data_IF_568648128015
#
_entry.id   IF_568648128015
#
_cell.length_a   1.000
_cell.length_b   1.000
_cell.length_c   1.000
_cell.angle_alpha   90.00
_cell.angle_beta   90.00
_cell.angle_gamma   90.00
#
_symmetry.space_group_name_H-M   'P 1'
#
loop_
_entity.id
_entity.type
_entity.pdbx_description
1 polymer ?
#
# COMPACT_ATOMS: atom_id res chain seq x y z
N UNK A 1 -4.92 -1.25 2.43
CA UNK A 1 -3.36 -2.64 2.09
C UNK A 1 -2.59 -1.83 1.85
N UNK A 2 -1.99 -1.69 3.05
CA UNK A 2 -0.87 -1.11 3.11
C UNK A 2 0.35 -1.79 2.19
N UNK A 3 0.58 -3.04 2.41
CA UNK A 3 1.64 -3.83 1.76
C UNK A 3 1.60 -3.64 0.05
N UNK A 4 0.33 -3.54 -0.58
CA UNK A 4 -0.03 -2.75 -2.48
C UNK A 4 0.64 -1.29 -2.30
N UNK A 5 1.19 -0.54 -1.25
CA UNK A 5 1.61 0.59 -1.18
C UNK A 5 2.90 0.58 -1.50
N UNK A 6 3.41 0.19 -0.16
CA UNK A 6 4.95 -0.47 -0.10
C UNK A 6 5.51 -1.23 -1.09
N UNK A 7 4.86 -2.08 -1.63
CA UNK A 7 5.22 -2.80 -3.46
C UNK A 7 5.66 -1.70 -4.35
N UNK A 8 4.14 -0.51 -4.15
CA UNK A 8 3.98 0.51 -5.37
C UNK A 8 5.63 1.25 -5.29
N UNK A 9 6.14 1.52 -4.33
CA UNK A 9 7.11 3.06 -4.02
C UNK A 9 8.68 2.62 -3.87
N UNK A 10 8.84 0.90 -3.72
CA UNK A 10 9.75 0.37 -3.32
C UNK A 10 10.60 0.64 -5.03
N UNK A 11 12.28 0.51 -5.01
CA UNK A 11 12.63 0.57 -6.06
C UNK A 11 12.47 -0.66 -7.07
N UNK A 12 12.82 -1.49 -6.51
CA UNK A 12 12.03 -3.06 -7.18
C UNK A 12 11.09 -3.18 -7.21
N UNK A 13 10.36 -1.93 -6.66
CA UNK A 13 8.43 -2.83 -6.56
C UNK A 13 7.59 -3.48 -7.31
N UNK A 14 8.32 -2.79 -8.58
CA UNK A 14 7.57 -3.21 -9.93
C UNK A 14 7.66 -4.40 -10.08
N UNK A 15 8.76 -5.06 -10.18
CA UNK A 15 9.71 -6.29 -10.56
C UNK A 15 8.85 -7.33 -9.53
N UNK A 16 8.58 -7.10 -7.96
CA UNK A 16 8.08 -7.55 -6.40
C UNK A 16 6.90 -7.77 -6.67
N UNK A 17 6.24 -7.25 -7.66
CA UNK A 17 4.67 -6.86 -8.02
C UNK A 17 4.37 -7.93 -9.05
N UNK A 18 5.07 -7.74 -10.37
CA UNK A 18 4.48 -8.63 -11.28
C UNK A 18 5.07 -10.14 -10.94
N UNK A 19 6.10 -10.51 -9.98
CA UNK A 19 6.13 -11.73 -9.84
C UNK A 19 5.06 -12.16 -8.86
N UNK A 20 4.76 -11.57 -7.48
CA UNK A 20 4.07 -11.66 -6.59
C UNK A 20 2.44 -11.63 -7.48
N UNK A 21 1.73 -11.30 -8.42
CA UNK A 21 0.48 -11.21 -9.17
C UNK A 21 0.67 -11.96 -10.23
N UNK A 22 1.44 -12.68 -10.78
CA UNK A 22 2.16 -13.77 -11.92
C UNK A 22 0.56 -14.60 -11.83
N UNK A 23 -0.17 -14.53 -13.38
CA UNK A 23 -1.05 -15.31 -13.39
C UNK A 23 -2.57 -14.55 -13.23
N UNK A 24 -2.24 -13.11 -12.44
CA UNK A 24 -3.22 -12.26 -12.83
C UNK A 24 -3.86 -11.53 -13.73
N UNK A 25 -4.64 -10.88 -14.32
CA UNK A 25 -4.79 -9.90 -14.79
C UNK A 25 -4.72 -8.64 -13.93
N UNK A 26 -3.73 -7.40 -13.92
CA UNK A 26 -3.71 -6.30 -13.52
C UNK A 26 -2.80 -5.23 -14.19
N UNK A 27 -3.51 -3.78 -14.00
CA UNK A 27 -2.33 -2.86 -14.59
C UNK A 27 -2.41 -1.95 -13.19
N UNK A 28 -1.21 -1.42 -13.70
CA UNK A 28 -0.25 -0.13 -12.99
C UNK A 28 -1.09 1.06 -13.04
N UNK A 29 -1.95 2.01 -12.40
CA UNK A 29 -2.15 3.23 -12.55
C UNK A 29 -1.26 4.12 -11.97
N UNK A 30 -0.60 5.42 -12.49
CA UNK A 30 0.48 6.18 -12.34
C UNK A 30 -0.53 7.00 -11.14
N UNK A 31 0.39 7.69 -10.27
CA UNK A 31 -0.20 8.81 -9.37
C UNK A 31 -1.02 9.20 -9.75
N UNK A 32 -2.62 9.93 -9.46
CA UNK A 32 -3.62 10.29 -9.91
C UNK A 32 -4.28 10.90 -8.73
N UNK A 33 -3.90 12.23 -7.98
CA UNK A 33 -4.61 12.56 -7.47
C UNK A 33 -6.02 12.23 -7.23
N UNK A 34 -6.37 11.76 -5.52
CA UNK A 34 -7.63 11.39 -5.06
C UNK A 34 -9.50 12.31 -5.47
N UNK A 35 -10.18 11.90 -6.12
CA UNK A 35 -11.67 12.44 -6.41
C UNK A 35 -11.48 12.78 -7.91
N UNK A 36 -12.01 13.84 -8.75
CA UNK A 36 -12.44 13.55 -10.30
C UNK A 36 -11.47 12.65 -11.14
N UNK A 37 -10.27 13.53 -10.74
CA UNK A 37 -9.28 12.97 -12.60
C UNK A 37 -8.89 11.34 -12.12
N UNK A 38 -8.90 11.02 -11.01
CA UNK A 38 -9.02 9.52 -10.75
C UNK A 38 -10.22 8.74 -11.25
N UNK A 39 -11.12 9.13 -10.74
CA UNK A 39 -12.77 8.29 -11.26
C UNK A 39 -12.87 8.11 -12.79
N UNK A 40 -12.33 8.99 -13.61
CA UNK A 40 -12.24 9.53 -15.17
C UNK A 40 -11.46 8.80 -15.54
N UNK A 41 -10.12 8.78 -15.40
CA UNK A 41 -8.92 7.64 -15.67
C UNK A 41 -9.38 6.15 -15.82
N UNK A 42 -10.14 5.73 -14.01
CA UNK A 42 -10.34 4.38 -14.09
C UNK A 42 -11.82 4.59 -15.10
N UNK A 43 -12.53 5.33 -15.27
CA UNK A 43 -13.21 4.42 -15.90
C UNK A 43 -13.22 4.63 -17.21
N UNK A 44 -12.47 5.11 -17.84
CA UNK A 44 -11.72 4.80 -18.79
C UNK A 44 -10.85 3.52 -19.38
N UNK A 45 -10.24 3.13 -18.27
CA UNK A 45 -9.43 1.67 -18.29
C UNK A 45 -10.36 1.03 -17.52
N UNK A 46 -11.03 0.67 -17.29
CA UNK A 46 -12.06 -0.50 -16.84
C UNK A 46 -13.29 -0.27 -18.24
N UNK A 47 -12.93 0.50 -19.31
CA UNK A 47 -14.01 0.10 -20.57
C UNK A 47 -13.01 -0.45 -21.39
N UNK A 48 -11.69 0.06 -21.62
CA UNK A 48 -10.45 -0.26 -22.17
C UNK A 48 -9.59 -1.89 -21.97
N UNK A 49 -9.87 -2.07 -20.72
CA UNK A 49 -9.02 -3.56 -20.11
C UNK A 49 -10.11 -4.47 -19.85
N UNK A 50 -9.46 -5.76 -19.65
CA UNK A 50 -10.45 -6.99 -19.16
C UNK A 50 -9.59 -7.60 -17.97
N UNK A 51 -9.52 -6.24 -17.11
CA UNK A 51 -8.94 -6.13 -15.44
C UNK A 51 -9.59 -6.21 -14.50
N UNK A 52 -9.67 -6.70 -13.63
CA UNK A 52 -10.26 -6.51 -12.11
C UNK A 52 -9.30 -5.61 -10.74
N UNK A 53 -8.37 -5.28 -11.00
CA UNK A 53 -7.18 -5.05 -10.43
C UNK A 53 -6.52 -4.00 -10.79
N UNK A 54 -6.67 -2.93 -10.29
CA UNK A 54 -6.06 -1.69 -10.66
C UNK A 54 -4.93 -1.06 -9.70
N UNK A 55 -3.96 -1.36 -9.59
CA UNK A 55 -2.90 -0.55 -8.41
C UNK A 55 -2.51 0.57 -8.51
N UNK A 56 -2.65 1.33 -7.80
CA UNK A 56 -2.43 2.60 -7.77
C UNK A 56 -1.16 3.27 -6.82
N UNK A 57 -0.29 3.80 -7.52
CA UNK A 57 1.16 3.76 -7.07
C UNK A 57 0.71 5.20 -6.11
N UNK A 58 1.22 4.94 -5.24
CA UNK A 58 1.05 5.75 -3.42
C UNK A 58 0.26 5.73 -2.82
N UNK A 59 -1.04 4.81 -3.42
CA UNK A 59 -2.32 4.94 -2.73
C UNK A 59 -2.85 3.65 -2.67
N UNK A 60 -2.60 2.87 -2.97
CA UNK A 60 -3.32 1.18 -2.80
C UNK A 60 -3.84 1.08 -3.77
N UNK A 61 -5.19 0.15 -4.16
CA UNK A 61 -5.51 -1.17 -4.72
C UNK A 61 -6.94 -0.64 -5.05
N UNK A 62 -7.58 -0.45 -6.41
CA UNK A 62 -8.72 -1.01 -6.36
C UNK A 62 -9.07 -1.78 -7.53
N UNK A 63 -10.43 -2.81 -7.02
CA UNK A 63 -11.13 -4.11 -7.18
C UNK A 63 -12.34 -3.88 -7.43
N UNK A 64 -12.40 -4.59 -8.65
CA UNK A 64 -14.03 -4.89 -9.44
C UNK A 64 -14.12 -6.15 -9.58
N UNK A 65 -15.06 -6.43 -9.88
CA UNK A 65 -16.20 -7.73 -10.14
C UNK A 65 -17.32 -7.26 -10.07
N UNK A 66 -18.21 -8.93 -10.65
CA UNK A 66 -19.19 -8.80 -11.02
C UNK A 66 -20.31 -9.22 -9.28
N UNK A 67 -19.72 -9.92 -8.11
CA UNK A 67 -20.49 -9.91 -7.30
C UNK A 67 -19.62 -9.37 -5.86
N UNK A 68 -20.09 -9.28 -5.00
CA UNK A 68 -19.54 -9.16 -3.72
C UNK A 68 -18.54 -10.60 -3.04
N UNK A 69 -18.77 -11.68 -3.41
CA UNK A 69 -18.09 -12.67 -3.37
C UNK A 69 -16.64 -13.14 -4.30
N UNK A 70 -16.67 -12.21 -5.11
CA UNK A 70 -15.71 -12.39 -6.27
C UNK A 70 -14.57 -11.68 -5.71
N UNK A 71 -15.09 -10.12 -5.93
CA UNK A 71 -14.24 -9.08 -4.91
C UNK A 71 -13.60 -9.52 -3.97
N UNK A 72 -14.32 -9.93 -3.10
CA UNK A 72 -13.69 -10.44 -1.65
C UNK A 72 -12.51 -11.69 -1.83
N UNK A 73 -13.09 -12.90 -2.34
CA UNK A 73 -12.01 -13.76 -3.02
C UNK A 73 -10.60 -13.06 -3.78
N UNK A 74 -10.66 -12.07 -4.46
CA UNK A 74 -9.67 -11.34 -5.33
C UNK A 74 -8.71 -10.90 -4.16
N UNK A 75 -9.44 -10.26 -3.10
CA UNK A 75 -9.01 -9.71 -1.88
C UNK A 75 -7.99 -10.40 -1.17
N UNK A 76 -8.91 -11.50 -0.70
CA UNK A 76 -7.96 -12.69 -0.06
C UNK A 76 -6.60 -12.81 -0.72
N UNK A 77 -6.61 -13.24 -2.31
CA UNK A 77 -5.71 -13.80 -3.08
C UNK A 77 -4.64 -12.82 -2.89
N UNK A 78 -5.02 -11.71 -3.22
CA UNK A 78 -3.86 -10.18 -3.08
C UNK A 78 -3.41 -9.93 -2.08
N UNK A 79 -3.93 -9.82 -1.25
CA UNK A 79 -3.58 -9.89 0.53
C UNK A 79 -2.77 -10.67 1.08
N UNK A 80 -2.70 -11.66 0.70
CA UNK A 80 -1.60 -12.96 0.79
C UNK A 80 -0.40 -13.29 -0.29
N UNK A 81 -0.89 -12.64 -1.64
CA UNK A 81 0.58 -12.89 -2.24
C UNK A 81 1.17 -11.46 -1.97
N UNK A 82 0.75 -10.21 -1.81
CA UNK A 82 1.53 -9.07 -1.36
C UNK A 82 1.89 -9.02 -0.43
N UNK A 83 1.72 -9.84 1.01
CA UNK A 83 1.75 -9.93 2.12
C UNK A 83 3.35 -9.88 2.42
N UNK A 84 3.85 -8.84 3.27
CA UNK A 84 5.48 -8.49 3.43
C UNK A 84 5.19 -8.73 5.10
N UNK A 85 6.10 -10.26 5.24
CA UNK A 85 6.51 -9.93 7.08
C UNK A 85 7.04 -8.97 7.67
N UNK A 86 6.42 -8.90 8.78
CA UNK A 86 6.60 -7.64 9.92
C UNK A 86 8.14 -8.30 10.30
N UNK A 87 9.01 -7.04 9.88
CA UNK A 87 10.54 -7.49 10.35
C UNK A 87 10.58 -6.99 11.92
N UNK A 88 11.59 -7.92 12.75
CA UNK A 88 11.44 -7.75 14.07
C UNK A 88 12.02 -6.12 14.64
N UNK A 89 11.22 -5.39 15.30
CA UNK A 89 12.23 -4.28 15.79
C UNK A 89 13.33 -3.63 16.03
N UNK A 90 14.24 -3.80 15.77
CA UNK A 90 15.72 -3.67 16.24
C UNK A 90 15.46 -2.87 17.95
N UNK A 91 15.71 -2.85 19.13
CA UNK A 91 15.38 -1.79 19.60
C UNK A 91 16.31 -0.28 19.65
N UNK A 92 15.95 0.91 19.81
CA UNK A 92 16.91 1.31 19.50
C UNK A 92 17.63 2.43 20.39
N UNK A 93 19.23 2.78 19.89
CA UNK A 93 19.56 3.33 20.93
C UNK A 93 19.04 5.31 21.33
N UNK A 94 18.09 4.38 22.21
CA UNK A 94 17.30 5.96 22.73
C UNK A 94 18.46 7.15 23.47
N UNK A 95 19.84 6.56 23.39
CA UNK A 95 20.53 7.65 24.34
C UNK A 95 21.63 8.62 22.87
N UNK A 96 21.62 7.47 21.72
CA UNK A 96 22.21 8.12 20.87
C UNK A 96 21.18 8.70 19.92
N UNK A 97 20.15 8.62 19.86
CA UNK A 97 18.75 9.63 19.38
C UNK A 97 18.97 10.95 20.21
N UNK A 98 18.81 10.56 21.63
CA UNK A 98 19.16 12.25 22.37
C UNK A 98 19.79 13.60 21.80
N UNK A 99 20.82 12.41 21.83
CA UNK A 99 22.22 13.40 21.76
C UNK A 99 22.43 13.83 20.16
N UNK A 100 21.97 13.66 19.06
CA UNK A 100 21.67 13.68 18.29
C UNK A 100 20.33 14.85 17.81
N UNK A 101 19.47 14.94 18.97
CA UNK A 101 18.34 15.60 19.08
C UNK A 101 18.78 17.42 18.47
N UNK A 102 18.64 17.82 17.21
CA UNK A 102 18.82 19.71 17.17
C UNK A 102 17.39 20.39 17.36
N UNK A 103 16.33 19.75 17.53
CA UNK A 103 15.29 19.89 17.75
C UNK A 103 14.82 20.49 18.96
N UNK A 104 15.57 20.39 19.91
CA UNK A 104 15.14 20.52 21.49
C UNK A 104 13.54 19.79 21.86
N UNK A 105 13.12 19.32 20.57
CA UNK A 105 11.89 18.74 20.86
C UNK A 105 11.59 17.18 21.85
N UNK A 106 11.10 17.18 22.90
CA UNK A 106 11.25 15.82 23.38
C UNK A 106 9.99 15.00 24.24
N UNK A 107 9.88 14.25 24.17
CA UNK A 107 8.39 13.17 24.10
C UNK A 107 7.94 14.10 25.48
N UNK A 108 6.20 14.77 25.25
CA UNK A 108 5.52 15.17 26.57
C UNK A 108 5.43 13.93 27.32
N UNK A 109 5.27 14.24 28.80
CA UNK A 109 5.65 13.54 29.70
C UNK A 109 4.17 12.65 30.66
N UNK A 110 3.44 13.18 29.53
CA UNK A 110 2.10 12.97 29.72
C UNK A 110 1.53 11.62 29.36
N UNK A 111 1.23 10.99 30.35
CA UNK A 111 0.77 9.13 31.04
C UNK A 111 -0.37 9.18 30.45
N UNK A 112 -1.19 10.49 29.40
CA UNK A 112 -2.85 10.07 28.33
C UNK A 112 -2.49 9.52 27.33
N UNK A 113 -1.33 9.17 26.72
CA UNK A 113 -1.17 8.82 25.34
C UNK A 113 -0.05 6.96 24.99
N UNK A 114 -0.21 6.55 26.21
CA UNK A 114 0.38 5.51 26.24
C UNK A 114 -1.08 4.27 26.07
N UNK A 115 -1.50 4.23 25.23
CA UNK A 115 -2.69 2.28 25.32
C UNK A 115 -1.69 2.22 23.96
N UNK A 116 -1.16 1.18 24.38
CA UNK A 116 -0.87 0.10 22.93
C UNK A 116 -0.64 -1.06 24.05
#
# INVERSE_FOLDING_TARGET
>A
MIDAIIHSILPDGHTHLAKKLHGLSWIMVPYIKPGLSLSHYLSEQVSSTKTNIFLLQNHGIILTGDSHQHIISLLNEITKRLHLPVKPLIQPNIFHLIKINDSNWTIPVNTLYYIC
#
